data_IF_100183256623
#
_entry.id   IF_100183256623
#
_cell.length_a   1.000
_cell.length_b   1.000
_cell.length_c   1.000
_cell.angle_alpha   90.00
_cell.angle_beta   90.00
_cell.angle_gamma   90.00
#
_symmetry.space_group_name_H-M   'P 1'
#
loop_
_entity.id
_entity.type
_entity.pdbx_description
1 polymer ?
#
# COMPACT_ATOMS: atom_id res chain seq x y z
N UNK A 1 47.23 -14.50 -45.51
CA UNK A 1 45.73 -13.68 -45.86
C UNK A 1 44.63 -14.30 -44.98
N UNK A 2 43.88 -14.51 -44.11
CA UNK A 2 43.05 -12.70 -43.88
C UNK A 2 41.32 -13.04 -43.07
N UNK A 3 41.86 -13.13 -41.52
CA UNK A 3 40.42 -13.75 -40.99
C UNK A 3 39.48 -11.89 -41.46
N UNK A 4 38.45 -12.43 -42.10
CA UNK A 4 37.32 -11.05 -42.69
C UNK A 4 36.76 -10.98 -40.98
N UNK A 5 36.79 -10.02 -40.43
CA UNK A 5 36.18 -9.39 -39.19
C UNK A 5 34.67 -8.59 -39.56
N UNK A 6 33.87 -9.88 -39.81
CA UNK A 6 32.54 -9.19 -39.98
C UNK A 6 31.93 -7.91 -38.71
N UNK A 7 32.32 -7.02 -38.83
CA UNK A 7 31.68 -5.90 -37.90
C UNK A 7 29.90 -6.22 -37.63
N UNK A 8 29.93 -6.76 -36.42
CA UNK A 8 28.83 -7.13 -35.79
C UNK A 8 28.01 -5.41 -35.89
N UNK A 9 26.81 -5.38 -36.80
CA UNK A 9 26.13 -4.19 -37.16
C UNK A 9 25.63 -3.78 -35.61
N UNK A 10 25.50 -2.80 -35.16
CA UNK A 10 25.02 -2.19 -34.38
C UNK A 10 23.50 -2.32 -34.38
N UNK A 11 23.22 -3.73 -34.31
CA UNK A 11 21.67 -4.18 -34.08
C UNK A 11 21.41 -2.96 -32.79
N UNK A 12 20.87 -2.03 -32.67
CA UNK A 12 19.97 -1.56 -31.01
C UNK A 12 19.25 -2.54 -30.37
N UNK A 13 19.67 -3.05 -29.71
CA UNK A 13 18.79 -3.83 -28.48
C UNK A 13 18.32 -2.46 -27.99
N UNK A 14 17.22 -2.68 -29.05
CA UNK A 14 16.03 -1.69 -28.14
C UNK A 14 15.27 -2.30 -27.23
N UNK A 15 15.68 -2.53 -26.10
CA UNK A 15 15.88 -3.13 -24.77
C UNK A 15 14.47 -2.24 -24.46
N UNK A 16 13.10 -2.74 -24.58
CA UNK A 16 11.83 -1.89 -24.45
C UNK A 16 11.68 -2.18 -23.18
N UNK A 17 11.59 -1.34 -21.63
CA UNK A 17 11.36 -1.05 -20.77
C UNK A 17 9.77 -1.20 -20.67
N UNK A 18 9.31 -2.23 -20.99
CA UNK A 18 7.72 -2.50 -20.94
C UNK A 18 7.64 -2.79 -19.65
N UNK A 19 8.50 -1.91 -18.23
CA UNK A 19 7.96 -2.05 -17.05
C UNK A 19 6.50 -1.31 -16.75
N UNK A 20 5.36 -2.06 -17.49
CA UNK A 20 4.00 -1.25 -17.19
C UNK A 20 3.28 -3.09 -16.39
N UNK A 21 2.64 -2.04 -15.32
CA UNK A 21 1.22 -2.98 -15.31
C UNK A 21 0.70 -3.25 -15.77
N UNK A 22 0.54 -4.12 -16.48
CA UNK A 22 -0.32 -4.29 -17.72
C UNK A 22 -1.71 -4.26 -17.16
N UNK A 23 -2.35 -3.46 -17.10
CA UNK A 23 -3.94 -3.15 -17.10
C UNK A 23 -4.57 -3.94 -18.15
N UNK A 24 -4.64 -4.98 -18.06
CA UNK A 24 -5.44 -5.65 -19.69
C UNK A 24 -7.02 -5.24 -19.44
N UNK A 25 -7.19 -3.80 -19.52
CA UNK A 25 -8.18 -3.42 -19.19
C UNK A 25 -9.73 -4.61 -19.69
N UNK A 26 -10.06 -5.20 -19.02
CA UNK A 26 -11.12 -5.79 -18.62
C UNK A 26 -12.08 -4.62 -17.98
N UNK A 27 -12.65 -3.99 -18.91
CA UNK A 27 -13.86 -3.14 -19.02
C UNK A 27 -13.82 -3.30 -16.94
N UNK A 28 -13.62 -2.90 -16.35
CA UNK A 28 -14.25 -2.82 -14.98
C UNK A 28 -15.19 -1.94 -14.88
N UNK A 29 -16.74 -3.19 -14.69
CA UNK A 29 -17.98 -2.16 -14.88
C UNK A 29 -17.69 -0.95 -13.77
N UNK A 30 -18.23 0.71 -14.42
CA UNK A 30 -18.14 1.52 -13.56
C UNK A 30 -18.23 1.04 -12.19
N UNK A 31 -17.54 1.26 -11.31
CA UNK A 31 -17.65 1.01 -10.06
C UNK A 31 -18.86 2.05 -9.28
N UNK A 32 -20.22 1.03 -9.24
CA UNK A 32 -21.21 1.58 -8.97
C UNK A 32 -20.63 2.75 -7.62
N UNK A 33 -21.55 3.46 -7.75
CA UNK A 33 -20.99 4.42 -6.43
C UNK A 33 -21.61 3.86 -5.19
N UNK A 34 -21.43 2.98 -4.99
CA UNK A 34 -21.48 2.70 -3.12
C UNK A 34 -20.80 3.39 -2.41
N UNK A 35 -22.11 4.51 -2.26
CA UNK A 35 -21.28 5.63 -1.56
C UNK A 35 -20.81 5.23 0.06
N UNK A 36 -19.30 6.11 -0.90
CA UNK A 36 -18.62 5.71 0.22
C UNK A 36 -18.36 5.68 1.54
N UNK A 37 -18.60 4.53 1.84
CA UNK A 37 -19.02 4.04 3.33
C UNK A 37 -18.07 4.68 4.20
N UNK A 38 -17.78 5.95 4.51
CA UNK A 38 -16.39 6.46 4.91
C UNK A 38 -16.19 5.84 6.12
N UNK A 39 -15.05 5.13 6.18
CA UNK A 39 -14.94 4.06 7.10
C UNK A 39 -14.81 4.81 8.39
N UNK A 40 -15.79 4.51 9.46
CA UNK A 40 -16.06 4.56 10.78
C UNK A 40 -15.07 4.16 11.49
N UNK A 41 -14.32 3.69 11.03
CA UNK A 41 -13.29 2.56 11.56
C UNK A 41 -12.03 2.80 11.10
N UNK A 42 -10.86 3.31 12.24
CA UNK A 42 -9.51 4.30 12.35
C UNK A 42 -8.87 2.59 12.25
N UNK A 43 -7.89 2.65 11.97
CA UNK A 43 -6.52 1.61 11.83
C UNK A 43 -5.50 1.69 13.01
N UNK A 44 -5.68 2.06 14.30
CA UNK A 44 -4.53 2.30 15.34
C UNK A 44 -3.38 1.06 15.48
N UNK A 45 -2.14 1.41 15.30
CA UNK A 45 -0.70 0.66 15.61
C UNK A 45 -0.28 0.88 17.55
N UNK A 46 -0.40 0.04 17.85
CA UNK A 46 0.22 -0.29 19.88
C UNK A 46 1.96 0.45 19.81
N UNK A 47 2.15 1.32 20.48
CA UNK A 47 3.42 2.10 20.41
C UNK A 47 3.73 0.53 21.46
N UNK A 48 4.03 0.00 22.35
CA UNK A 48 4.30 -1.43 22.90
C UNK A 48 4.69 -2.49 21.97
N UNK A 49 3.52 -3.05 21.86
CA UNK A 49 3.27 -4.55 21.27
C UNK A 49 3.47 -4.44 19.42
N UNK A 50 3.11 -3.33 18.73
CA UNK A 50 2.64 -3.61 17.55
C UNK A 50 1.86 -3.74 16.94
N UNK A 51 1.08 -4.17 17.66
CA UNK A 51 -0.51 -5.00 16.98
C UNK A 51 -1.33 -3.82 16.17
N UNK A 52 -1.92 -4.41 15.53
CA UNK A 52 -2.69 -3.50 14.90
C UNK A 52 -4.41 -3.85 15.19
N UNK A 53 -4.94 -2.69 15.47
CA UNK A 53 -5.96 -2.86 15.99
C UNK A 53 -7.35 -1.73 15.11
N UNK A 54 -8.71 -1.98 15.07
CA UNK A 54 -9.45 -1.32 14.12
C UNK A 54 -10.11 -0.63 15.65
N UNK A 55 -10.03 1.11 15.55
CA UNK A 55 -11.17 1.85 16.61
C UNK A 55 -12.26 2.37 16.27
N UNK A 56 -13.57 2.29 16.72
CA UNK A 56 -14.03 3.53 15.69
C UNK A 56 -13.63 4.76 15.74
N UNK A 57 -13.85 5.50 14.86
CA UNK A 57 -13.72 7.04 14.78
C UNK A 57 -14.17 7.88 16.36
N UNK A 58 -12.88 8.45 16.61
CA UNK A 58 -12.59 9.51 18.07
C UNK A 58 -13.52 10.66 17.77
N UNK A 59 -14.75 10.85 18.71
CA UNK A 59 -15.52 12.01 18.58
C UNK A 59 -14.64 13.63 19.13
N UNK A 60 -13.50 12.95 19.65
CA UNK A 60 -12.40 14.16 20.65
C UNK A 60 -10.95 13.60 19.75
N UNK A 61 -10.38 14.83 19.83
CA UNK A 61 -8.99 15.28 18.72
C UNK A 61 -7.86 14.72 20.14
N UNK A 62 -8.16 14.62 21.29
CA UNK A 62 -7.40 13.99 22.48
C UNK A 62 -8.02 12.82 22.40
N UNK A 63 -7.81 11.15 22.91
CA UNK A 63 -8.31 10.26 23.26
C UNK A 63 -7.19 9.10 23.74
N UNK A 64 -7.28 8.35 24.25
CA UNK A 64 -6.84 7.14 24.75
C UNK A 64 -7.36 5.58 23.68
N UNK A 65 -6.14 5.32 23.49
CA UNK A 65 -6.31 3.83 23.02
C UNK A 65 -6.22 2.61 24.17
N UNK A 66 -6.70 1.50 24.48
CA UNK A 66 -6.30 0.52 25.39
C UNK A 66 -6.34 -0.26 24.14
N UNK A 67 -4.85 -1.07 24.55
CA UNK A 67 -4.68 -2.42 23.48
C UNK A 67 -5.34 -3.22 24.04
N UNK A 68 -6.23 -3.93 23.07
CA UNK A 68 -6.93 -5.03 23.14
C UNK A 68 -6.45 -6.47 23.27
N UNK A 69 -4.77 -6.26 23.10
CA UNK A 69 -4.21 -7.55 23.69
C UNK A 69 -3.65 -7.55 25.04
N UNK A 70 -4.42 -9.08 25.45
CA UNK A 70 -4.56 -9.28 26.95
C UNK A 70 -3.30 -9.27 27.74
N UNK A 71 -2.18 -9.14 27.18
CA UNK A 71 -0.90 -9.62 27.86
C UNK A 71 0.03 -7.76 27.81
N UNK A 72 -0.47 -7.66 26.72
CA UNK A 72 -0.37 -5.56 26.75
C UNK A 72 -0.49 -4.74 27.50
N UNK A 73 -1.95 -4.87 27.83
CA UNK A 73 -3.04 -3.47 28.05
C UNK A 73 -2.61 -2.22 28.09
N UNK A 74 -1.71 -2.09 27.21
CA UNK A 74 -0.78 -0.34 27.00
C UNK A 74 -1.95 0.60 26.76
N UNK A 75 -1.44 1.86 27.27
CA UNK A 75 -2.67 2.94 27.37
C UNK A 75 -1.90 3.88 26.27
N UNK A 76 -2.30 4.23 24.84
CA UNK A 76 -1.66 4.37 23.55
C UNK A 76 -2.44 6.20 23.69
N UNK A 77 -2.04 7.25 23.98
CA UNK A 77 -2.76 8.78 24.10
C UNK A 77 -2.29 9.45 22.61
N UNK A 78 -3.20 9.58 21.96
CA UNK A 78 -3.35 10.05 20.82
C UNK A 78 -3.78 11.56 21.07
N UNK A 79 -3.40 12.58 20.53
CA UNK A 79 -3.36 14.36 20.17
C UNK A 79 -2.52 14.67 21.03
N UNK A 80 -2.13 15.70 21.45
CA UNK A 80 -0.74 16.49 21.44
C UNK A 80 -1.15 17.64 22.74
#
# INVERSE_FOLDING_TARGET
MGLRQSRIREQKDSYEDQMGWTVTQQVLEPFEDLESQESDILTHQCSMCGSIMQIPHPKRERYKVICAYSECGHEDMIGF
#
